data_IF_659706148029
#
_entry.id   IF_659706148029
#
_cell.length_a   1.000
_cell.length_b   1.000
_cell.length_c   1.000
_cell.angle_alpha   90.00
_cell.angle_beta   90.00
_cell.angle_gamma   90.00
#
_symmetry.space_group_name_H-M   'P 1'
#
loop_
_entity.id
_entity.type
_entity.pdbx_description
1 polymer ?
#
# COMPACT_ATOMS: atom_id res chain seq x y z
N UNK A 1 -11.63 -4.55 -9.43
CA UNK A 1 -12.29 -4.42 -8.06
C UNK A 1 -11.34 -3.10 -8.14
N UNK A 2 -12.47 -1.98 -7.76
CA UNK A 2 -11.89 -0.76 -8.10
C UNK A 2 -12.13 -0.52 -6.33
N UNK A 3 -10.78 -0.56 -5.42
CA UNK A 3 -10.54 -0.42 -4.03
C UNK A 3 -11.10 1.15 -4.06
N UNK A 4 -12.33 1.60 -3.23
CA UNK A 4 -12.48 2.81 -2.91
C UNK A 4 -11.02 3.71 -1.79
N UNK A 5 -10.03 4.02 -2.55
CA UNK A 5 -9.17 4.65 -1.60
C UNK A 5 -9.11 5.82 -0.86
N UNK A 6 -9.24 5.45 -0.21
CA UNK A 6 -9.60 7.03 0.79
C UNK A 6 -8.26 7.69 0.67
N UNK A 7 -8.63 9.00 0.08
CA UNK A 7 -7.09 10.03 0.35
C UNK A 7 -7.07 10.80 1.32
N UNK A 8 -5.33 10.55 1.90
CA UNK A 8 -5.65 11.46 3.64
C UNK A 8 -4.44 12.45 2.58
N UNK A 9 -4.21 13.36 3.60
CA UNK A 9 -3.17 14.68 3.25
C UNK A 9 -1.92 14.39 3.27
N UNK A 10 -1.70 13.31 3.88
CA UNK A 10 -0.33 12.49 4.20
C UNK A 10 0.10 11.42 3.02
N UNK A 11 -1.04 11.42 2.20
CA UNK A 11 -0.62 10.44 0.93
C UNK A 11 0.85 10.52 0.27
N UNK A 12 1.09 9.18 0.02
CA UNK A 12 2.73 9.65 -0.68
C UNK A 12 2.62 10.03 -2.22
N UNK A 13 3.78 11.34 -2.37
CA UNK A 13 3.55 11.30 -4.10
C UNK A 13 4.28 10.22 -4.29
N UNK A 14 4.12 10.53 -6.18
CA UNK A 14 4.42 9.10 -6.62
C UNK A 14 6.24 9.04 -6.65
N UNK A 15 7.17 10.08 -6.42
CA UNK A 15 8.44 9.44 -6.20
C UNK A 15 8.57 8.99 -4.90
N UNK A 16 8.08 9.32 -3.52
CA UNK A 16 8.20 9.00 -2.19
C UNK A 16 7.83 7.56 -2.56
N UNK A 17 6.81 6.90 -2.83
CA UNK A 17 6.23 5.56 -3.30
C UNK A 17 6.59 4.86 -3.81
N UNK A 18 8.00 5.39 -5.01
CA UNK A 18 8.91 4.44 -5.44
C UNK A 18 9.65 4.51 -4.83
N UNK A 19 10.42 4.64 -3.82
CA UNK A 19 11.21 4.66 -2.45
C UNK A 19 10.80 3.98 -1.48
N UNK A 20 9.44 3.43 -1.60
CA UNK A 20 8.78 2.36 -0.53
C UNK A 20 8.47 1.00 -0.99
N UNK A 21 7.97 0.74 -2.04
CA UNK A 21 7.96 -0.01 -3.33
C UNK A 21 8.51 -1.04 -2.89
N UNK A 22 10.22 -1.27 -3.53
CA UNK A 22 10.87 -2.13 -3.48
C UNK A 22 10.73 -2.82 -1.89
N UNK A 23 10.77 -1.98 -0.59
CA UNK A 23 10.86 -2.28 0.74
C UNK A 23 9.49 -3.02 1.18
N UNK A 24 8.21 -3.36 0.54
CA UNK A 24 7.15 -3.42 0.43
C UNK A 24 7.69 -5.38 0.46
N UNK A 25 7.51 -6.42 1.72
CA UNK A 25 7.71 -7.85 1.46
C UNK A 25 6.41 -8.47 0.08
N UNK A 26 7.27 -9.34 -0.68
CA UNK A 26 6.68 -10.25 -1.39
C UNK A 26 5.12 -10.87 -0.55
N UNK A 27 3.95 -10.88 -1.65
CA UNK A 27 2.88 -11.61 -0.40
C UNK A 27 2.92 -13.09 -0.28
N UNK A 28 3.13 -13.53 1.00
CA UNK A 28 3.53 -14.81 1.72
C UNK A 28 2.39 -16.05 0.83
N UNK A 29 3.80 -16.82 0.53
CA UNK A 29 3.34 -18.18 -0.10
C UNK A 29 2.17 -19.25 0.81
N UNK A 30 0.81 -19.00 0.45
CA UNK A 30 0.34 -20.00 1.37
C UNK A 30 -0.50 -18.93 2.39
N UNK A 31 -1.27 -19.71 3.42
CA UNK A 31 -2.19 -18.65 4.23
C UNK A 31 -3.05 -17.81 3.85
N UNK A 32 -3.73 -16.82 4.56
CA UNK A 32 -4.90 -16.15 3.66
C UNK A 32 -4.27 -14.81 2.82
N UNK A 33 -4.42 -14.89 1.61
CA UNK A 33 -3.66 -13.77 1.16
C UNK A 33 -4.83 -12.34 1.26
N UNK A 34 -3.68 -11.40 1.01
CA UNK A 34 -4.02 -10.15 1.41
C UNK A 34 -5.36 -9.67 0.36
N UNK A 35 -6.25 -8.96 1.16
CA UNK A 35 -7.33 -8.50 0.22
C UNK A 35 -6.96 -7.21 0.19
N UNK A 36 -6.19 -6.55 0.74
CA UNK A 36 -6.06 -4.64 1.09
C UNK A 36 -4.46 -4.39 0.09
N UNK A 37 -4.43 -3.48 -0.40
CA UNK A 37 -3.23 -2.82 -1.39
C UNK A 37 -2.30 -2.86 0.15
N UNK A 38 -0.91 -2.55 0.39
CA UNK A 38 -0.27 -2.28 0.74
C UNK A 38 0.26 -0.57 0.75
N UNK A 39 0.34 0.14 -0.91
CA UNK A 39 0.39 1.35 -0.71
C UNK A 39 -0.61 1.93 0.19
N UNK A 40 -1.95 1.87 -0.01
CA UNK A 40 -3.28 2.48 0.82
C UNK A 40 -3.08 1.89 2.51
N UNK A 41 -2.03 1.05 3.10
CA UNK A 41 -2.11 1.09 4.15
C UNK A 41 -1.08 1.77 4.55
N UNK A 42 0.17 2.03 4.10
CA UNK A 42 0.66 2.99 4.22
C UNK A 42 0.32 4.49 4.18
N UNK A 43 -0.47 5.12 3.11
CA UNK A 43 -0.88 6.31 3.60
C UNK A 43 -2.26 6.30 4.55
N UNK A 44 -2.40 5.46 5.22
CA UNK A 44 -3.42 5.62 5.90
C UNK A 44 -2.35 5.62 7.54
N UNK A 45 -1.17 5.53 7.53
CA UNK A 45 -0.40 5.50 8.78
C UNK A 45 -0.09 7.10 8.99
N UNK A 46 0.11 7.92 7.90
CA UNK A 46 0.99 9.42 8.07
C UNK A 46 -0.51 10.59 7.72
#
# INVERSE_FOLDING_TARGET
MTTNLKAYPGDLTRAQAELILPLIPPAKEGGRPRSVDMLGVINALF
#
